data_IF_766945792984
#
_entry.id   IF_766945792984
#
_cell.length_a   1.000
_cell.length_b   1.000
_cell.length_c   1.000
_cell.angle_alpha   90.00
_cell.angle_beta   90.00
_cell.angle_gamma   90.00
#
_symmetry.space_group_name_H-M   'P 1'
#
loop_
_entity.id
_entity.type
_entity.pdbx_description
1 polymer ?
#
# COMPACT_ATOMS: atom_id res chain seq x y z
N UNK A 1 14.39 -0.55 -39.82
CA UNK A 1 14.06 0.65 -38.57
C UNK A 1 12.41 -0.13 -38.31
N UNK A 2 11.92 -0.46 -37.01
CA UNK A 2 10.85 -0.70 -36.55
C UNK A 2 10.34 0.72 -35.77
N UNK A 3 9.90 1.83 -35.82
CA UNK A 3 9.60 2.91 -35.16
C UNK A 3 9.15 1.81 -33.61
N UNK A 4 9.69 2.11 -32.11
CA UNK A 4 9.15 1.71 -31.09
C UNK A 4 7.93 2.46 -30.56
N UNK A 5 6.86 1.57 -30.32
CA UNK A 5 5.49 2.77 -30.05
C UNK A 5 6.45 3.39 -28.51
N UNK A 6 5.54 4.56 -28.34
CA UNK A 6 6.29 5.44 -27.14
C UNK A 6 5.24 4.52 -26.13
N UNK A 7 6.45 4.54 -25.16
CA UNK A 7 6.61 3.98 -23.78
C UNK A 7 5.95 4.83 -23.40
N UNK A 8 4.74 5.24 -22.52
CA UNK A 8 3.86 6.18 -22.04
C UNK A 8 4.59 5.69 -20.58
N UNK A 9 5.67 6.43 -19.78
CA UNK A 9 5.96 5.73 -18.27
C UNK A 9 4.86 5.58 -17.66
N UNK A 10 4.83 4.62 -16.80
CA UNK A 10 3.38 4.04 -16.22
C UNK A 10 2.91 5.36 -15.05
N UNK A 11 4.10 5.99 -14.62
CA UNK A 11 3.60 7.13 -14.15
C UNK A 11 3.06 8.22 -14.09
N UNK A 12 2.89 8.16 -15.60
CA UNK A 12 1.89 9.28 -16.46
C UNK A 12 0.32 8.50 -16.15
N UNK A 13 -0.22 7.52 -16.10
CA UNK A 13 -0.55 6.60 -15.47
C UNK A 13 -1.51 6.63 -13.89
N UNK A 14 -0.24 6.63 -13.29
CA UNK A 14 -1.14 6.26 -11.78
C UNK A 14 -0.11 8.14 -11.00
N UNK A 15 -1.07 8.31 -10.43
CA UNK A 15 -1.18 10.04 -9.58
C UNK A 15 -1.13 9.41 -8.28
N UNK A 16 -1.62 8.23 -7.71
CA UNK A 16 -1.40 8.09 -6.52
C UNK A 16 -1.46 6.83 -5.43
N UNK A 17 -1.54 6.94 -4.08
CA UNK A 17 -1.23 5.89 -3.71
C UNK A 17 -2.38 5.12 -2.59
N UNK A 18 -3.28 4.72 -2.85
CA UNK A 18 -4.16 3.83 -1.51
C UNK A 18 -3.01 2.77 -0.51
N UNK A 19 -2.68 3.61 0.33
CA UNK A 19 -2.25 2.54 1.44
C UNK A 19 -3.18 2.10 2.20
N UNK A 20 -2.99 1.06 2.90
CA UNK A 20 -4.14 0.10 3.52
C UNK A 20 -2.84 -0.45 4.63
N UNK A 21 -3.35 -0.49 6.18
CA UNK A 21 -2.41 -1.03 7.28
C UNK A 21 -2.95 -1.56 8.29
N UNK A 22 -3.16 -2.45 8.14
CA UNK A 22 -3.50 -3.14 9.47
C UNK A 22 -3.24 -3.15 10.60
N UNK A 23 -4.11 -2.70 11.47
CA UNK A 23 -3.45 -1.72 13.23
C UNK A 23 -2.98 -2.95 14.25
N UNK A 24 -2.89 -4.05 13.82
CA UNK A 24 -2.49 -4.98 14.95
C UNK A 24 -1.06 -5.35 14.47
N UNK A 25 -0.80 -6.01 13.43
CA UNK A 25 0.00 -6.44 12.52
C UNK A 25 0.95 -5.26 12.06
N UNK A 26 0.61 -4.62 11.89
CA UNK A 26 1.42 -3.27 10.90
C UNK A 26 1.94 -3.58 9.69
N UNK A 27 1.12 -4.97 9.19
CA UNK A 27 1.34 -4.77 7.46
C UNK A 27 1.05 -4.39 6.62
N UNK A 28 1.16 -3.79 5.53
CA UNK A 28 0.95 -2.89 4.78
C UNK A 28 0.33 -3.22 3.22
N UNK A 29 -0.32 -2.68 2.74
CA UNK A 29 -0.47 -3.00 1.43
C UNK A 29 -0.80 -1.95 0.65
N UNK A 30 0.01 -1.72 -0.82
CA UNK A 30 -0.38 0.04 -1.03
C UNK A 30 -0.70 -0.90 -2.76
N UNK A 31 -1.47 0.27 -3.34
CA UNK A 31 -2.09 0.18 -4.71
C UNK A 31 -1.88 1.80 -5.55
N UNK A 32 -1.06 1.21 -6.76
CA UNK A 32 -0.95 2.81 -7.49
C UNK A 32 -2.39 2.52 -8.27
N UNK A 33 -3.30 4.00 -8.04
CA UNK A 33 -4.17 4.50 -8.34
C UNK A 33 -3.89 5.49 -9.49
N UNK A 34 -4.70 5.62 -10.84
CA UNK A 34 -4.72 6.52 -12.10
C UNK A 34 -5.66 7.48 -11.13
N UNK A 35 -6.54 7.74 -10.38
CA UNK A 35 -7.37 8.42 -9.39
C UNK A 35 -8.18 7.81 -8.25
N UNK A 36 -8.59 9.27 -7.38
CA UNK A 36 -9.44 8.96 -6.84
C UNK A 36 -10.71 8.87 -6.63
N UNK A 37 -10.60 8.18 -7.97
CA UNK A 37 -12.59 7.72 -7.58
C UNK A 37 -12.76 6.89 -6.68
N UNK A 38 -14.30 6.93 -6.57
CA UNK A 38 -14.81 5.41 -5.55
C UNK A 38 -14.60 4.31 -6.24
N UNK A 39 -14.74 4.36 -7.75
CA UNK A 39 -14.85 2.75 -7.81
C UNK A 39 -13.77 2.14 -7.92
N UNK A 40 -12.67 2.88 -8.30
CA UNK A 40 -11.23 2.53 -8.61
C UNK A 40 -10.62 1.57 -7.15
N UNK A 41 -10.75 2.51 -5.89
CA UNK A 41 -10.33 2.16 -4.76
C UNK A 41 -11.25 0.92 -4.04
N UNK A 42 -12.73 0.68 -4.36
CA UNK A 42 -13.67 -0.34 -3.96
C UNK A 42 -13.06 -1.29 -4.95
N UNK A 43 -12.51 -1.20 -5.76
CA UNK A 43 -11.81 -2.58 -7.09
C UNK A 43 -10.71 -3.16 -5.85
N UNK A 44 -9.81 -2.29 -5.66
CA UNK A 44 -8.52 -2.33 -4.55
C UNK A 44 -9.16 -3.00 -3.81
N UNK A 45 -10.05 -2.70 -2.43
CA UNK A 45 -10.50 -2.87 -1.45
C UNK A 45 -11.07 -4.68 -1.31
N UNK A 46 -11.99 -4.50 -2.35
CA UNK A 46 -12.62 -5.83 -2.88
C UNK A 46 -11.68 -6.81 -2.91
N UNK A 47 -10.39 -6.70 -3.75
CA UNK A 47 -9.41 -7.37 -3.79
C UNK A 47 -8.71 -7.84 -2.83
N UNK A 48 -7.83 -6.96 -1.88
CA UNK A 48 -7.23 -6.98 -0.31
C UNK A 48 -8.50 -7.66 0.23
N UNK A 49 -9.75 -8.04 0.39
CA UNK A 49 -10.56 -8.66 1.17
C UNK A 49 -10.84 -9.90 0.63
N UNK A 50 -10.58 -10.03 -0.68
CA UNK A 50 -11.00 -11.74 -1.36
C UNK A 50 -9.79 -12.54 -0.67
N UNK A 51 -8.43 -11.93 -0.59
CA UNK A 51 -7.54 -12.55 0.22
C UNK A 51 -7.50 -12.74 1.55
N UNK A 52 -7.31 -11.45 2.21
CA UNK A 52 -7.57 -11.66 3.36
C UNK A 52 -8.56 -11.64 4.71
N UNK A 53 -9.88 -11.41 3.88
CA UNK A 53 -11.03 -11.52 4.31
C UNK A 53 -11.17 -9.51 4.60
N UNK A 54 -12.39 -9.46 5.04
CA UNK A 54 -12.97 -8.14 5.19
C UNK A 54 -12.64 -7.59 6.48
N UNK A 55 -12.28 -6.66 7.33
CA UNK A 55 -11.83 -6.13 8.55
C UNK A 55 -12.93 -6.30 9.35
N UNK A 56 -13.41 -6.16 10.75
CA UNK A 56 -14.58 -5.55 11.31
C UNK A 56 -14.97 -3.89 11.41
N UNK A 57 -13.24 -3.80 11.48
CA UNK A 57 -13.18 -1.78 11.41
C UNK A 57 -12.44 -1.60 9.99
N UNK A 58 -13.19 -0.67 9.09
CA UNK A 58 -12.06 -0.15 8.60
C UNK A 58 -12.04 1.66 8.69
N UNK A 59 -11.13 1.89 8.88
CA UNK A 59 -10.60 2.97 9.72
C UNK A 59 -10.02 4.00 8.31
N UNK A 60 -11.06 5.37 8.00
CA UNK A 60 -10.34 6.07 6.99
C UNK A 60 -9.83 7.98 7.44
N UNK A 61 -9.09 8.25 6.68
CA UNK A 61 -8.96 9.74 6.86
C UNK A 61 -9.93 10.54 6.44
N UNK A 62 -10.05 11.73 6.83
CA UNK A 62 -10.81 12.94 6.38
C UNK A 62 -10.86 13.24 5.35
N UNK A 63 -10.28 12.55 4.59
CA UNK A 63 -10.22 12.94 2.98
C UNK A 63 -12.12 13.19 2.11
N UNK A 64 -12.58 14.68 2.67
CA UNK A 64 -13.64 14.82 2.39
C UNK A 64 -14.60 14.00 1.40
N UNK A 65 -13.61 13.92 -0.01
CA UNK A 65 -14.48 13.58 -1.13
C UNK A 65 -14.37 12.12 -1.90
N UNK A 66 -13.02 11.52 -0.91
CA UNK A 66 -13.07 10.14 -1.31
C UNK A 66 -13.79 9.01 -0.96
N UNK A 67 -14.55 9.35 0.94
CA UNK A 67 -14.46 8.20 1.46
C UNK A 67 -15.84 8.41 1.67
N UNK A 68 -17.48 9.05 0.88
CA UNK A 68 -18.85 8.99 1.42
C UNK A 68 -19.08 7.77 0.72
N UNK A 69 -19.39 7.90 -0.69
CA UNK A 69 -19.72 7.17 -1.40
C UNK A 69 -19.41 5.97 -1.74
N UNK A 70 -18.17 5.48 -1.68
CA UNK A 70 -17.04 4.18 -1.46
C UNK A 70 -17.86 3.14 -0.35
N UNK A 71 -17.39 4.26 0.75
CA UNK A 71 -18.17 3.43 2.23
C UNK A 71 -19.53 3.24 2.15
N UNK A 72 -20.72 3.75 1.34
CA UNK A 72 -21.82 3.41 1.47
C UNK A 72 -22.26 2.53 0.29
N UNK A 73 -21.20 2.10 -0.40
CA UNK A 73 -21.85 0.99 -2.00
C UNK A 73 -20.79 0.15 -1.04
N UNK A 74 -19.89 -0.06 0.04
CA UNK A 74 -18.84 -1.26 0.69
C UNK A 74 -20.08 -1.74 1.59
N UNK A 75 -20.86 -0.50 2.49
CA UNK A 75 -21.38 -1.46 3.38
C UNK A 75 -23.16 -1.86 3.34
N UNK A 76 -23.11 -1.76 1.92
CA UNK A 76 -24.45 -2.27 1.44
C UNK A 76 -24.02 -3.71 0.86
N UNK A 77 -22.67 -4.13 0.65
CA UNK A 77 -21.94 -5.03 -0.05
C UNK A 77 -21.25 -5.96 1.56
N UNK A 78 -21.35 -5.48 2.83
CA UNK A 78 -20.43 -5.97 3.41
C UNK A 78 -21.34 -5.42 5.32
N UNK A 79 -22.41 -6.11 5.14
CA UNK A 79 -23.30 -5.81 6.25
C UNK A 79 -22.72 -5.78 7.70
N UNK A 80 -21.17 -6.98 7.96
CA UNK A 80 -20.65 -7.08 9.20
C UNK A 80 -19.96 -5.86 9.40
N UNK A 81 -19.44 -5.24 8.93
CA UNK A 81 -18.15 -4.10 8.66
C UNK A 81 -18.61 -2.53 9.30
N UNK A 82 -17.89 -2.64 9.94
CA UNK A 82 -17.78 -0.83 10.88
C UNK A 82 -17.06 0.01 10.09
N UNK A 83 -17.69 1.20 9.62
CA UNK A 83 -16.57 2.27 9.00
C UNK A 83 -16.83 3.77 9.82
N UNK A 84 -15.34 3.64 10.38
CA UNK A 84 -15.19 4.86 11.04
C UNK A 84 -14.74 5.33 10.26
N UNK A 85 -15.26 7.00 9.67
CA UNK A 85 -14.55 7.80 9.74
C UNK A 85 -14.05 8.80 10.95
N UNK A 86 -12.55 9.17 10.74
CA UNK A 86 -12.00 9.67 11.77
C UNK A 86 -12.84 11.12 11.95
N UNK A 87 -13.22 11.25 13.11
CA UNK A 87 -13.76 12.27 13.80
C UNK A 87 -12.90 13.36 13.52
N UNK A 88 -13.98 14.85 12.71
CA UNK A 88 -12.52 16.01 13.05
C UNK A 88 -12.09 16.12 14.55
N UNK A 89 -11.19 16.25 15.26
CA UNK A 89 -10.50 16.05 16.38
C UNK A 89 -10.47 14.77 17.15
N UNK A 90 -9.95 13.39 16.83
CA UNK A 90 -9.39 12.41 17.51
C UNK A 90 -7.80 12.51 16.98
N UNK A 91 -6.85 13.20 17.93
CA UNK A 91 -5.60 12.95 17.34
C UNK A 91 -4.89 11.95 17.77
N UNK A 92 -5.57 10.50 18.11
CA UNK A 92 -4.61 9.34 18.40
C UNK A 92 -5.01 8.96 17.03
N UNK A 93 -6.18 8.85 16.53
CA UNK A 93 -6.71 8.13 15.69
C UNK A 93 -5.90 8.64 13.93
N UNK A 94 -6.09 9.68 13.73
CA UNK A 94 -5.31 10.67 12.54
C UNK A 94 -3.61 10.45 12.76
N UNK A 95 -3.11 10.30 13.70
CA UNK A 95 -1.60 10.35 13.94
C UNK A 95 -1.30 9.05 13.75
N UNK A 96 -2.07 8.06 13.84
CA UNK A 96 -2.02 6.63 12.60
C UNK A 96 -1.79 6.93 11.54
N UNK A 97 -2.71 6.96 10.55
CA UNK A 97 -3.08 7.15 9.10
C UNK A 97 -1.71 7.86 8.72
N UNK A 98 -1.86 9.13 9.51
CA UNK A 98 -0.41 9.98 9.42
C UNK A 98 0.90 9.38 9.16
N UNK A 99 0.96 9.01 10.33
CA UNK A 99 2.23 7.94 10.75
C UNK A 99 2.30 6.88 9.63
N UNK A 100 1.46 5.74 9.33
CA UNK A 100 1.58 4.82 8.42
C UNK A 100 1.75 5.51 6.74
N UNK A 101 0.90 6.63 6.41
CA UNK A 101 1.57 7.54 4.98
C UNK A 101 2.88 7.81 5.23
N UNK A 102 3.32 8.28 6.41
CA UNK A 102 4.67 9.20 6.72
C UNK A 102 5.84 7.85 6.51
N UNK A 103 5.71 6.94 6.66
CA UNK A 103 6.46 5.74 7.11
C UNK A 103 6.88 4.77 5.32
N UNK A 104 5.56 5.22 4.37
CA UNK A 104 5.67 5.03 2.91
C UNK A 104 6.27 6.00 2.20
N UNK A 105 6.16 7.09 2.20
CA UNK A 105 6.80 8.44 1.99
C UNK A 105 8.43 8.03 2.20
N UNK A 106 8.84 7.99 3.46
CA UNK A 106 10.26 7.76 3.69
C UNK A 106 11.20 6.64 2.67
N UNK A 107 10.07 5.51 2.85
CA UNK A 107 10.58 4.13 2.19
C UNK A 107 10.86 4.75 1.10
N UNK A 108 9.42 5.37 0.23
CA UNK A 108 9.87 5.31 -1.56
C UNK A 108 10.61 6.72 -1.73
N UNK A 109 10.77 7.91 -0.89
CA UNK A 109 12.22 8.93 -1.15
C UNK A 109 13.53 7.76 -1.17
N UNK A 110 13.75 6.90 0.18
CA UNK A 110 15.12 6.45 -0.40
C UNK A 110 15.03 5.46 -1.52
N UNK A 111 13.77 4.65 -1.56
CA UNK A 111 14.05 3.47 -3.12
C UNK A 111 14.46 4.39 -3.71
N UNK A 112 13.67 6.00 -4.27
CA UNK A 112 14.44 6.75 -5.45
C UNK A 112 15.42 7.16 -6.08
N UNK A 113 16.34 7.62 -4.23
CA UNK A 113 17.48 7.88 -4.42
C UNK A 113 18.10 7.29 -4.55
N UNK A 114 18.15 5.63 -4.34
CA UNK A 114 18.31 4.32 -4.46
C UNK A 114 18.74 4.03 -6.03
N UNK A 115 17.73 4.27 -6.46
CA UNK A 115 17.31 3.85 -7.81
C UNK A 115 17.93 4.96 -9.04
N UNK A 116 17.82 5.97 -8.45
CA UNK A 116 17.89 7.57 -9.10
C UNK A 116 16.68 7.93 -10.66
N UNK A 117 15.71 7.10 -10.04
CA UNK A 117 14.23 7.33 -10.88
C UNK A 117 12.84 7.83 -9.87
N UNK A 118 12.24 8.77 -10.63
CA UNK A 118 11.04 9.21 -9.86
C UNK A 118 10.21 7.96 -10.53
N UNK A 119 10.34 7.37 -11.58
CA UNK A 119 9.00 5.99 -11.50
C UNK A 119 8.84 5.09 -10.37
N UNK A 120 7.99 6.10 -9.25
CA UNK A 120 7.83 5.15 -8.06
C UNK A 120 7.09 4.12 -8.41
N UNK A 121 6.18 4.02 -9.29
CA UNK A 121 5.24 2.83 -9.24
C UNK A 121 5.80 1.49 -9.64
N UNK A 122 7.07 1.66 -9.96
CA UNK A 122 7.57 0.67 -10.33
C UNK A 122 8.13 -0.58 -9.18
N UNK A 123 8.65 0.88 -8.06
CA UNK A 123 9.15 0.34 -6.99
C UNK A 123 8.29 -0.38 -6.39
N UNK A 124 6.73 0.13 -5.97
CA UNK A 124 5.51 -0.17 -4.88
C UNK A 124 5.59 -1.49 -4.42
N UNK A 125 5.58 -2.23 -5.10
CA UNK A 125 6.07 -4.02 -4.54
C UNK A 125 7.02 -3.75 -3.61
N UNK A 126 8.09 -3.66 -4.16
CA UNK A 126 9.78 -3.80 -3.13
C UNK A 126 9.35 -3.00 -2.00
N UNK A 127 9.27 -1.26 -2.40
CA UNK A 127 8.91 -0.77 -0.98
C UNK A 127 7.79 -0.83 0.05
N UNK A 128 6.82 -1.82 -0.03
CA UNK A 128 5.49 -2.44 0.91
C UNK A 128 6.32 -3.49 1.26
N UNK A 129 7.31 -4.26 0.18
CA UNK A 129 8.08 -5.33 0.87
C UNK A 129 8.75 -5.44 2.35
N UNK A 130 9.99 -4.52 1.66
CA UNK A 130 10.80 -3.75 2.63
C UNK A 130 10.14 -3.02 4.04
N UNK A 131 9.25 -2.17 3.84
CA UNK A 131 8.18 -1.75 5.19
C UNK A 131 7.90 -3.58 5.60
N UNK A 132 7.25 -4.23 5.35
CA UNK A 132 6.70 -5.49 6.01
C UNK A 132 7.63 -6.73 6.47
N UNK A 133 8.59 -6.72 5.80
CA UNK A 133 10.44 -7.05 6.61
C UNK A 133 11.05 -6.43 7.40
N UNK A 134 10.88 -5.58 7.38
CA UNK A 134 11.45 -4.23 8.70
C UNK A 134 11.31 -4.69 9.90
N UNK A 135 12.22 -5.28 10.49
CA UNK A 135 12.06 -5.22 12.13
C UNK A 135 11.70 -4.02 12.97
N UNK A 136 10.79 -4.01 13.43
CA UNK A 136 10.06 -2.94 14.37
C UNK A 136 10.78 -2.86 15.58
N UNK A 137 11.18 -1.66 16.49
CA UNK A 137 11.87 -1.31 17.22
C UNK A 137 10.66 -1.86 18.57
N UNK A 138 9.89 -1.68 18.78
CA UNK A 138 8.63 -1.87 19.69
C UNK A 138 8.37 -3.59 19.97
N UNK A 139 7.98 -3.99 18.78
CA UNK A 139 7.66 -5.28 18.84
C UNK A 139 9.18 -6.47 18.86
N UNK A 140 9.91 -6.00 18.40
CA UNK A 140 10.93 -6.77 17.85
C UNK A 140 10.77 -7.92 16.94
N UNK A 141 9.54 -7.67 16.12
CA UNK A 141 9.37 -8.88 15.41
C UNK A 141 8.83 -7.67 13.91
N UNK A 142 9.07 -8.29 12.81
CA UNK A 142 8.38 -7.64 11.40
C UNK A 142 7.15 -7.60 11.32
N UNK A 143 6.38 -6.77 10.51
CA UNK A 143 4.99 -6.98 10.17
C UNK A 143 4.75 -8.17 9.58
N UNK A 144 5.27 -8.64 8.86
CA UNK A 144 5.06 -10.03 8.31
C UNK A 144 5.12 -11.30 8.96
N UNK A 145 6.27 -11.23 10.27
CA UNK A 145 6.16 -12.41 11.34
C UNK A 145 4.78 -12.00 12.29
N UNK A 146 4.27 -10.69 12.20
CA UNK A 146 2.96 -10.76 13.20
C UNK A 146 1.77 -10.98 12.27
N UNK A 147 1.58 -11.14 11.41
CA UNK A 147 0.33 -11.44 10.37
C UNK A 147 0.97 -12.86 9.90
N UNK A 148 1.61 -13.38 9.25
CA UNK A 148 2.06 -15.06 9.15
C UNK A 148 2.04 -15.53 10.44
N UNK A 149 2.62 -15.41 11.84
CA UNK A 149 3.23 -15.82 12.42
C UNK A 149 4.42 -16.80 12.05
N UNK A 150 5.16 -16.36 11.33
CA UNK A 150 6.28 -17.45 10.77
C UNK A 150 7.28 -16.65 10.27
N UNK A 151 9.01 -17.12 10.03
CA UNK A 151 9.82 -16.32 9.68
C UNK A 151 9.69 -16.14 8.22
N UNK A 152 9.93 -15.16 7.67
CA UNK A 152 10.39 -15.05 6.33
C UNK A 152 11.32 -16.07 5.62
N UNK A 153 10.75 -16.80 4.51
CA UNK A 153 11.64 -17.73 4.06
C UNK A 153 12.67 -17.37 3.44
N UNK A 154 12.12 -15.70 2.42
CA UNK A 154 12.81 -15.27 1.41
C UNK A 154 13.51 -14.05 2.12
N UNK A 155 14.94 -13.79 2.27
CA UNK A 155 15.11 -12.74 2.69
C UNK A 155 15.55 -11.73 1.85
N UNK A 156 15.68 -10.53 1.86
CA UNK A 156 15.76 -8.90 1.03
C UNK A 156 16.76 -9.26 -0.04
N UNK A 157 17.51 -10.78 -0.28
CA UNK A 157 18.40 -11.03 -1.38
C UNK A 157 17.69 -10.92 -2.37
N UNK A 158 16.75 -11.80 -2.44
CA UNK A 158 15.77 -12.06 -3.45
C UNK A 158 15.16 -11.06 -4.56
N UNK A 159 14.56 -9.95 -4.39
CA UNK A 159 14.36 -9.01 -5.33
C UNK A 159 15.58 -8.56 -5.94
N UNK A 160 17.24 -8.92 -4.94
CA UNK A 160 18.22 -8.28 -5.54
C UNK A 160 18.68 -9.01 -6.62
N UNK A 161 18.29 -10.11 -6.69
CA UNK A 161 19.11 -11.50 -7.14
C UNK A 161 18.01 -11.54 -8.18
N UNK A 162 17.30 -11.59 -8.62
CA UNK A 162 15.86 -11.06 -9.80
C UNK A 162 16.23 -9.92 -10.63
N UNK A 163 16.62 -8.91 -9.41
CA UNK A 163 17.47 -7.45 -10.84
C UNK A 163 18.92 -7.91 -11.56
N UNK A 164 19.61 -8.61 -10.24
CA UNK A 164 21.31 -8.95 -10.71
C UNK A 164 21.12 -9.78 -11.65
N UNK A 165 20.21 -10.40 -12.09
CA UNK A 165 20.18 -11.65 -13.08
C UNK A 165 18.74 -11.16 -14.25
N UNK A 166 18.88 -10.49 -14.12
CA UNK A 166 17.81 -9.49 -15.29
C UNK A 166 16.62 -10.65 -15.59
N UNK A 167 15.98 -10.75 -14.63
CA UNK A 167 14.75 -12.20 -14.92
C UNK A 167 13.55 -11.16 -14.82
N UNK A 168 13.71 -9.42 -14.42
CA UNK A 168 12.85 -8.23 -14.72
C UNK A 168 13.12 -7.23 -15.39
N UNK A 169 13.14 -7.37 -16.36
CA UNK A 169 13.01 -5.76 -16.93
C UNK A 169 12.42 -4.49 -16.57
N UNK A 170 12.92 -3.74 -16.18
CA UNK A 170 12.60 -2.79 -15.96
C UNK A 170 12.26 -1.85 -17.07
N UNK A 171 11.13 -2.04 -17.86
CA UNK A 171 10.83 -1.56 -18.98
C UNK A 171 10.75 0.24 -19.10
#
# INVERSE_FOLDING_TARGET
MRTRPDVISNDLVFQRILNCTDHFSKFSWAFALQNKSAAEVAKCLRGLFSVFGSPRLLHSDNGREFVASVIDELKVLLPGMCFMRGRPRHPQSQGYVERANGVLTVAFGKWMSDEGSNHWSDGLLLVVYEINTRVSSATKLTPYEVMYAQKLRCDQKFWKLVKENGIIDEE
#
